data_IF_915570272069
#
_entry.id   IF_915570272069
#
_cell.length_a   1.000
_cell.length_b   1.000
_cell.length_c   1.000
_cell.angle_alpha   90.00
_cell.angle_beta   90.00
_cell.angle_gamma   90.00
#
_symmetry.space_group_name_H-M   'P 1'
#
loop_
_entity.id
_entity.type
_entity.pdbx_description
1 polymer ?
#
# COMPACT_ATOMS: atom_id res chain seq x y z
N UNK A 1 16.47 39.38 -23.09
CA UNK A 1 16.90 37.92 -21.75
C UNK A 1 15.84 37.05 -22.14
N UNK A 2 15.41 36.15 -22.56
CA UNK A 2 14.33 34.86 -22.56
C UNK A 2 14.33 34.57 -21.13
N UNK A 3 13.39 34.72 -20.54
CA UNK A 3 12.73 34.01 -19.23
C UNK A 3 12.92 32.37 -19.64
N UNK A 4 13.90 31.96 -19.21
CA UNK A 4 13.87 30.17 -19.38
C UNK A 4 12.36 30.30 -18.51
N UNK A 5 11.39 29.39 -18.98
CA UNK A 5 10.25 28.17 -18.18
C UNK A 5 10.54 27.76 -17.27
N UNK A 6 11.63 27.41 -16.33
CA UNK A 6 11.55 26.51 -15.50
C UNK A 6 10.09 26.16 -14.85
N UNK A 7 10.75 24.60 -14.69
CA UNK A 7 9.44 23.79 -14.46
C UNK A 7 9.48 23.44 -13.09
N UNK A 8 8.84 23.61 -12.16
CA UNK A 8 8.85 23.33 -10.41
C UNK A 8 8.52 21.84 -10.28
N UNK A 9 9.16 21.22 -9.60
CA UNK A 9 8.77 19.86 -9.12
C UNK A 9 7.22 19.96 -8.71
N UNK A 10 6.55 20.88 -8.50
CA UNK A 10 5.38 20.94 -8.30
C UNK A 10 4.51 20.57 -9.36
N UNK A 11 5.23 21.66 -10.63
CA UNK A 11 4.20 21.67 -11.91
C UNK A 11 4.72 20.32 -12.66
N UNK A 12 5.80 19.42 -12.78
CA UNK A 12 6.14 18.41 -13.17
C UNK A 12 5.70 17.49 -12.41
N UNK A 13 5.33 17.15 -11.44
CA UNK A 13 3.96 16.33 -10.56
C UNK A 13 2.99 16.36 -11.47
N UNK A 14 2.29 17.79 -11.40
CA UNK A 14 0.87 17.86 -12.04
C UNK A 14 0.71 17.06 -13.58
N UNK A 15 1.95 17.28 -14.26
CA UNK A 15 2.53 17.37 -15.73
C UNK A 15 2.42 15.41 -16.18
N UNK A 16 3.21 14.90 -15.21
CA UNK A 16 3.19 13.46 -15.18
C UNK A 16 2.43 12.52 -14.40
N UNK A 17 1.46 13.30 -13.93
CA UNK A 17 0.35 12.43 -12.72
C UNK A 17 1.40 11.58 -11.98
N UNK A 18 2.41 11.79 -10.99
CA UNK A 18 3.20 11.32 -10.18
C UNK A 18 3.37 12.26 -8.65
N UNK A 19 3.22 11.61 -7.87
CA UNK A 19 3.43 12.31 -6.37
C UNK A 19 4.90 13.13 -6.87
N UNK A 20 5.04 14.88 -6.23
CA UNK A 20 5.84 15.00 -6.23
C UNK A 20 7.95 14.85 -5.46
N UNK A 21 6.95 14.23 -4.42
CA UNK A 21 8.04 13.18 -3.60
C UNK A 21 8.66 12.42 -4.66
N UNK A 22 8.04 11.78 -5.29
CA UNK A 22 8.57 10.20 -6.57
C UNK A 22 9.34 11.03 -7.13
N UNK A 23 8.53 12.47 -8.22
CA UNK A 23 9.69 13.31 -8.80
C UNK A 23 11.31 13.49 -8.28
N UNK A 24 11.04 13.71 -6.66
CA UNK A 24 12.55 14.00 -5.94
C UNK A 24 13.10 13.24 -5.95
N UNK A 25 12.42 11.78 -5.92
CA UNK A 25 13.45 10.66 -5.94
C UNK A 25 14.19 10.55 -6.79
N UNK A 26 13.47 10.29 -8.26
CA UNK A 26 13.63 10.40 -9.46
C UNK A 26 14.83 11.25 -9.23
N UNK A 27 15.12 12.43 -9.27
CA UNK A 27 15.64 13.98 -9.33
C UNK A 27 17.16 13.42 -8.21
N UNK A 28 16.61 13.05 -7.25
CA UNK A 28 17.86 12.48 -6.22
C UNK A 28 19.20 11.47 -6.80
N UNK A 29 18.26 10.09 -7.64
CA UNK A 29 19.06 8.82 -7.95
C UNK A 29 19.43 9.39 -9.17
N UNK A 30 18.91 10.41 -10.30
CA UNK A 30 19.77 10.48 -11.83
C UNK A 30 19.54 12.09 -12.03
N UNK A 31 20.64 12.55 -10.60
CA UNK A 31 20.92 14.39 -10.36
C UNK A 31 21.92 14.49 -11.65
N UNK A 32 22.37 13.51 -12.14
CA UNK A 32 23.71 13.52 -12.78
C UNK A 32 22.96 13.82 -14.82
N UNK A 33 22.08 12.95 -14.65
CA UNK A 33 21.16 12.47 -15.94
C UNK A 33 20.22 14.57 -16.24
N UNK A 34 19.12 14.28 -14.95
CA UNK A 34 18.77 15.43 -15.13
C UNK A 34 19.20 16.60 -14.83
N UNK A 35 20.06 16.74 -14.49
CA UNK A 35 20.66 18.54 -14.23
C UNK A 35 20.32 19.23 -13.53
N UNK A 36 18.98 18.91 -12.52
CA UNK A 36 18.28 20.38 -12.06
C UNK A 36 18.90 20.99 -11.36
N UNK A 37 18.73 22.71 -11.87
CA UNK A 37 18.94 23.53 -10.80
C UNK A 37 17.96 23.56 -9.33
N UNK A 38 18.49 24.67 -8.35
CA UNK A 38 18.34 24.76 -7.26
C UNK A 38 17.78 25.94 -6.60
N UNK A 39 16.96 26.48 -6.60
CA UNK A 39 16.80 27.97 -5.58
C UNK A 39 16.77 28.35 -4.44
N UNK A 40 16.98 29.43 -3.94
CA UNK A 40 17.44 29.46 -2.56
C UNK A 40 16.88 28.97 -1.27
N UNK A 41 15.77 28.62 -2.00
CA UNK A 41 14.10 27.83 -1.16
C UNK A 41 15.04 25.91 -0.67
N UNK A 42 16.07 25.72 -1.63
CA UNK A 42 15.70 23.78 -1.94
C UNK A 42 14.48 23.72 -2.50
N UNK A 43 14.37 23.90 -3.63
CA UNK A 43 13.60 23.80 -5.00
C UNK A 43 13.89 23.33 -5.94
N UNK A 44 14.00 22.23 -6.63
CA UNK A 44 14.05 21.89 -7.76
C UNK A 44 13.59 22.68 -9.03
N UNK A 45 14.24 23.48 -9.80
CA UNK A 45 13.64 24.07 -11.14
C UNK A 45 14.48 23.04 -12.39
N UNK A 46 13.20 22.42 -12.87
CA UNK A 46 13.69 21.91 -14.00
C UNK A 46 13.51 22.68 -15.62
N UNK A 47 14.66 22.55 -16.22
CA UNK A 47 14.30 23.12 -17.70
C UNK A 47 13.64 21.76 -18.51
N UNK A 48 12.84 22.38 -19.76
CA UNK A 48 12.13 21.52 -20.72
C UNK A 48 12.85 20.31 -20.80
N UNK A 49 14.34 20.36 -21.22
CA UNK A 49 14.97 19.42 -20.93
C UNK A 49 15.32 18.09 -19.88
N UNK A 50 15.60 18.51 -18.66
CA UNK A 50 15.49 17.81 -17.88
C UNK A 50 13.77 17.18 -17.31
N UNK A 51 13.02 17.64 -17.76
CA UNK A 51 11.56 17.11 -17.86
C UNK A 51 11.10 16.45 -19.19
N UNK A 52 11.92 16.44 -20.13
CA UNK A 52 11.79 15.41 -21.09
C UNK A 52 12.83 14.11 -20.68
N UNK A 53 13.91 14.75 -19.93
CA UNK A 53 14.64 13.59 -18.99
C UNK A 53 13.89 12.50 -18.24
N UNK A 54 13.09 13.33 -17.41
CA UNK A 54 11.73 12.59 -16.03
C UNK A 54 10.80 12.17 -17.03
N UNK A 55 10.43 11.98 -18.10
CA UNK A 55 9.57 11.48 -19.23
C UNK A 55 10.05 10.30 -19.19
N UNK A 56 11.33 10.02 -19.90
CA UNK A 56 11.78 8.85 -20.17
C UNK A 56 11.95 7.77 -18.91
N UNK A 57 12.45 8.51 -18.24
CA UNK A 57 12.44 7.58 -16.78
C UNK A 57 11.63 6.99 -16.52
N UNK A 58 9.85 7.66 -16.36
CA UNK A 58 9.03 7.29 -16.14
C UNK A 58 8.76 6.21 -17.28
N UNK A 59 8.68 6.58 -18.57
CA UNK A 59 8.37 5.76 -19.58
C UNK A 59 9.36 3.88 -19.26
N UNK A 60 10.46 4.45 -18.97
CA UNK A 60 11.34 2.89 -18.84
C UNK A 60 11.08 2.04 -17.32
N UNK A 61 10.71 2.91 -16.24
CA UNK A 61 10.10 2.36 -15.32
C UNK A 61 8.48 1.83 -15.09
N UNK A 62 7.66 2.21 -16.09
CA UNK A 62 6.62 1.73 -16.57
C UNK A 62 6.68 -0.03 -17.26
N UNK A 63 7.93 0.12 -18.28
CA UNK A 63 8.33 -1.20 -18.51
C UNK A 63 9.20 -2.62 -17.62
N UNK A 64 8.63 -1.95 -16.10
CA UNK A 64 9.41 -2.91 -15.33
C UNK A 64 10.48 -3.37 -15.34
N UNK A 65 11.43 -1.83 -15.79
CA UNK A 65 12.72 -1.75 -15.47
C UNK A 65 12.77 -0.92 -14.04
N UNK A 66 14.34 -1.85 -13.57
CA UNK A 66 14.73 -1.02 -12.29
C UNK A 66 15.09 0.20 -12.28
N UNK A 67 15.44 0.70 -11.08
CA UNK A 67 15.78 1.89 -11.44
C UNK A 67 17.32 1.98 -12.00
N UNK A 68 18.03 0.75 -10.94
CA UNK A 68 19.51 0.83 -11.83
C UNK A 68 19.78 0.37 -13.02
N UNK A 69 18.71 -0.46 -13.39
CA UNK A 69 18.61 -0.80 -14.98
C UNK A 69 18.59 0.28 -15.79
N UNK A 70 17.72 1.02 -15.23
CA UNK A 70 17.75 2.19 -16.05
C UNK A 70 18.87 3.07 -16.06
N UNK A 71 19.66 3.17 -14.62
CA UNK A 71 20.67 4.13 -14.77
C UNK A 71 21.78 3.61 -15.99
N UNK A 72 21.85 2.16 -15.98
CA UNK A 72 23.27 0.72 -16.37
C UNK A 72 22.65 1.30 -18.23
N UNK A 73 21.49 1.35 -18.49
CA UNK A 73 21.12 1.72 -19.98
C UNK A 73 21.20 2.89 -20.06
N UNK A 74 21.00 4.10 -19.77
CA UNK A 74 21.04 5.28 -20.02
C UNK A 74 23.09 5.68 -20.11
N UNK A 75 23.86 4.84 -19.11
CA UNK A 75 25.58 5.08 -19.26
C UNK A 75 25.78 3.77 -20.46
N UNK A 76 24.87 3.15 -20.52
CA UNK A 76 25.26 2.39 -21.75
C UNK A 76 25.14 2.85 -23.46
N UNK A 77 23.49 3.57 -23.57
CA UNK A 77 23.29 4.12 -24.07
C UNK A 77 23.87 5.64 -24.79
N UNK A 78 24.85 6.05 -23.74
CA UNK A 78 25.92 7.45 -23.94
C UNK A 78 25.48 8.71 -23.83
N UNK A 79 23.45 8.66 -23.36
CA UNK A 79 23.21 9.75 -22.74
C UNK A 79 23.74 10.23 -21.35
N UNK A 80 24.19 9.59 -20.59
CA UNK A 80 24.72 9.54 -19.48
C UNK A 80 26.37 9.41 -19.77
N UNK A 81 26.91 10.66 -20.12
CA UNK A 81 28.68 10.57 -20.43
C UNK A 81 28.50 11.14 -18.61
N UNK A 82 29.25 10.45 -17.64
CA UNK A 82 30.12 10.23 -16.74
C UNK A 82 31.04 10.96 -17.61
N UNK A 83 31.16 12.80 -17.22
CA UNK A 83 32.17 13.13 -16.92
C UNK A 83 32.74 12.88 -15.38
N UNK A 84 34.27 11.75 -16.24
CA UNK A 84 34.42 11.57 -14.72
C UNK A 84 35.12 13.03 -15.13
N UNK A 85 35.36 14.16 -13.54
CA UNK A 85 36.38 14.61 -13.49
C UNK A 85 37.26 13.50 -12.66
N UNK A 86 38.06 13.54 -13.83
CA UNK A 86 39.57 13.51 -13.47
C UNK A 86 39.74 15.25 -13.26
N UNK A 87 40.21 15.47 -12.08
CA UNK A 87 41.34 16.75 -11.84
C UNK A 87 42.75 16.68 -12.59
N UNK A 88 42.18 17.62 -14.10
CA UNK A 88 43.09 17.77 -14.23
C UNK A 88 43.43 19.28 -13.52
N UNK A 89 43.80 19.34 -12.36
CA UNK A 89 44.75 19.56 -11.92
C UNK A 89 45.80 19.99 -12.58
N UNK A 90 46.39 21.33 -12.85
CA UNK A 90 47.93 21.62 -13.43
C UNK A 90 48.95 21.88 -12.82
N UNK A 91 49.51 20.25 -12.68
CA UNK A 91 50.93 19.88 -11.83
C UNK A 91 52.21 20.26 -12.93
N UNK A 92 52.90 20.89 -12.78
CA UNK A 92 54.57 21.08 -13.32
C UNK A 92 54.95 19.89 -12.16
N UNK A 93 55.52 19.10 -12.63
CA UNK A 93 57.31 18.40 -13.00
C UNK A 93 57.37 18.17 -11.44
N UNK A 94 58.02 16.75 -11.31
CA UNK A 94 59.10 16.29 -10.81
C UNK A 94 59.44 16.19 -9.62
N UNK A 95 59.78 14.49 -9.15
CA UNK A 95 60.57 14.56 -7.78
C UNK A 95 60.10 13.54 -6.98
N UNK A 96 61.05 12.56 -6.65
CA UNK A 96 61.07 11.28 -6.15
C UNK A 96 61.06 11.37 -4.20
N UNK A 97 59.90 10.21 -3.74
CA UNK A 97 60.77 10.04 -2.66
C UNK A 97 59.86 8.80 -2.11
N UNK A 98 60.85 7.65 -1.67
CA UNK A 98 60.66 6.50 -0.89
C UNK A 98 59.63 6.18 -0.20
N UNK A 99 59.15 4.77 -0.13
CA UNK A 99 58.18 3.97 1.39
C UNK A 99 57.06 3.83 1.40
N UNK A 100 56.63 2.72 1.98
CA UNK A 100 56.93 1.84 2.33
C UNK A 100 55.84 0.49 1.52
N UNK A 101 55.91 -0.39 0.99
CA UNK A 101 55.35 -1.77 0.55
C UNK A 101 54.42 -2.06 1.46
N UNK A 102 52.85 -2.09 1.32
CA UNK A 102 52.34 -3.23 2.55
C UNK A 102 52.37 -4.46 1.60
N UNK A 103 52.43 -5.52 2.76
CA UNK A 103 52.33 -7.01 2.31
C UNK A 103 50.68 -7.44 1.85
N UNK A 104 50.25 -7.52 0.92
CA UNK A 104 49.49 -8.10 0.48
C UNK A 104 50.07 -9.24 -0.45
N UNK A 105 49.31 -9.68 1.23
CA UNK A 105 49.23 -11.47 0.76
C UNK A 105 48.34 -11.77 1.73
N UNK A 106 47.17 -11.58 1.83
CA UNK A 106 45.60 -11.89 2.03
C UNK A 106 44.75 -12.38 1.11
N UNK A 107 44.49 -13.38 0.18
CA UNK A 107 43.84 -14.27 -1.06
C UNK A 107 42.43 -14.18 -0.05
N UNK A 108 41.78 -12.89 0.24
CA UNK A 108 40.72 -12.93 0.51
C UNK A 108 39.87 -13.00 -0.76
N UNK A 109 39.22 -14.20 -1.16
CA UNK A 109 38.83 -13.81 -2.70
C UNK A 109 37.23 -13.11 -2.91
N UNK A 110 38.01 -12.13 -3.61
CA UNK A 110 37.36 -10.84 -3.70
C UNK A 110 35.71 -11.08 -4.56
N UNK A 111 35.90 -12.36 -5.07
CA UNK A 111 34.74 -13.02 -5.84
C UNK A 111 33.21 -13.05 -4.55
N UNK A 112 34.15 -13.65 -3.64
CA UNK A 112 32.99 -14.12 -2.32
C UNK A 112 32.52 -13.01 -1.76
N UNK A 113 33.01 -11.79 -1.88
CA UNK A 113 32.35 -11.01 -1.32
C UNK A 113 31.15 -9.93 -2.37
N UNK A 114 32.03 -9.91 -3.57
CA UNK A 114 30.98 -9.58 -4.59
C UNK A 114 30.19 -10.58 -5.06
N UNK A 115 29.81 -11.34 -4.58
CA UNK A 115 28.70 -12.20 -4.77
C UNK A 115 27.70 -12.24 -3.77
N UNK A 116 28.47 -11.66 -2.12
CA UNK A 116 27.43 -11.28 -1.08
C UNK A 116 26.93 -9.50 -1.33
N UNK A 117 27.28 -9.03 -1.92
CA UNK A 117 26.99 -7.78 -2.24
C UNK A 117 26.35 -7.70 -2.89
N UNK A 118 26.00 -9.00 -4.19
CA UNK A 118 25.03 -8.70 -4.99
C UNK A 118 23.45 -9.45 -4.63
N UNK A 119 23.68 -10.39 -3.72
CA UNK A 119 23.03 -11.45 -3.22
C UNK A 119 22.77 -10.39 -1.78
N UNK A 120 22.84 -9.36 -1.16
CA UNK A 120 22.31 -8.25 -0.05
C UNK A 120 21.83 -7.41 -1.15
N UNK A 121 22.29 -6.76 -2.32
CA UNK A 121 21.70 -6.09 -3.17
C UNK A 121 20.53 -6.49 -3.78
N UNK A 122 20.01 -7.53 -4.19
CA UNK A 122 18.59 -8.02 -4.53
C UNK A 122 18.03 -8.27 -3.93
N UNK A 123 18.53 -8.49 -1.97
CA UNK A 123 17.52 -8.19 -0.99
C UNK A 123 16.94 -6.75 -0.60
N UNK A 124 18.02 -6.20 -0.74
CA UNK A 124 18.17 -4.46 -0.52
C UNK A 124 16.45 -4.15 -1.32
N UNK A 125 17.34 -4.67 -2.49
CA UNK A 125 15.85 -4.12 -3.83
C UNK A 125 14.38 -5.25 -3.80
N UNK A 126 14.47 -6.00 -3.17
CA UNK A 126 13.50 -6.83 -3.10
C UNK A 126 12.72 -5.98 -1.68
N UNK A 127 13.18 -5.13 -0.53
CA UNK A 127 13.30 -4.55 0.29
C UNK A 127 12.32 -2.91 0.11
N UNK A 128 13.13 -2.23 -1.00
CA UNK A 128 12.83 -0.74 -1.87
C UNK A 128 11.20 -1.68 -2.41
N UNK A 129 11.09 -2.85 -3.48
CA UNK A 129 9.50 -2.60 -3.62
C UNK A 129 8.73 -3.00 -2.72
N UNK A 130 9.02 -3.40 -1.58
CA UNK A 130 7.87 -3.82 -0.47
C UNK A 130 8.08 -2.59 -0.11
N UNK A 131 8.53 -1.01 0.39
CA UNK A 131 8.51 0.22 0.63
C UNK A 131 7.83 0.67 0.02
N UNK A 132 7.83 0.32 -1.23
CA UNK A 132 7.09 1.29 -2.55
C UNK A 132 5.90 0.87 -2.60
N UNK A 133 5.60 -0.30 -2.26
CA UNK A 133 4.11 -0.69 -2.28
C UNK A 133 3.73 -0.59 -0.67
N UNK A 134 3.96 -0.70 0.40
CA UNK A 134 3.37 0.04 1.50
C UNK A 134 3.45 1.84 1.35
N UNK A 135 4.45 2.53 0.76
CA UNK A 135 4.09 3.88 0.07
C UNK A 135 2.82 4.01 -0.04
N UNK A 136 2.63 3.12 -1.10
CA UNK A 136 0.89 3.36 -2.25
C UNK A 136 0.17 3.00 -1.71
N UNK A 137 0.38 2.48 -1.01
CA UNK A 137 -0.62 1.79 0.10
C UNK A 137 -1.11 2.48 1.52
N UNK A 138 -0.26 3.38 1.71
CA UNK A 138 -0.21 4.61 2.79
C UNK A 138 -1.25 5.48 2.06
N UNK A 139 -0.55 5.70 0.33
CA UNK A 139 -1.20 6.84 -0.29
C UNK A 139 -2.81 6.63 -0.15
N UNK A 140 -3.16 5.28 -0.63
CA UNK A 140 -4.39 4.87 -0.86
C UNK A 140 -5.29 5.19 0.58
N UNK A 141 -4.62 4.73 1.30
CA UNK A 141 -5.07 4.78 2.94
C UNK A 141 -5.63 6.61 2.65
N UNK A 142 -4.45 7.52 2.51
CA UNK A 142 -4.98 8.90 2.62
C UNK A 142 -5.84 9.44 1.81
N UNK A 143 -5.96 8.86 0.73
CA UNK A 143 -6.88 9.24 -0.26
C UNK A 143 -8.57 8.64 0.29
N UNK A 144 -8.84 7.63 1.02
CA UNK A 144 -9.76 6.79 1.21
C UNK A 144 -10.18 7.79 3.09
N UNK A 145 -9.39 7.85 3.17
CA UNK A 145 -9.32 8.91 4.83
C UNK A 145 -9.94 10.36 4.50
N UNK A 146 -8.93 11.02 3.10
CA UNK A 146 -9.69 12.15 3.19
C UNK A 146 -10.99 12.22 1.94
N UNK A 147 -11.24 11.18 1.57
CA UNK A 147 -13.15 11.03 0.45
C UNK A 147 -13.94 10.52 2.10
N UNK A 148 -13.62 9.84 3.39
CA UNK A 148 -14.53 9.55 4.21
C UNK A 148 -14.57 11.06 4.88
N UNK A 149 -13.46 11.72 5.49
CA UNK A 149 -13.52 13.13 5.99
C UNK A 149 -14.50 13.79 5.19
N UNK A 150 -13.96 14.13 4.01
CA UNK A 150 -15.31 14.71 3.25
C UNK A 150 -16.63 14.63 2.87
N UNK A 151 -17.09 13.25 3.29
CA UNK A 151 -18.15 12.65 3.34
C UNK A 151 -18.50 12.59 4.59
N UNK A 152 -17.85 12.73 5.49
CA UNK A 152 -18.25 13.14 7.22
C UNK A 152 -18.63 14.19 6.94
N UNK A 153 -18.38 15.40 6.69
CA UNK A 153 -18.28 16.87 6.68
C UNK A 153 -19.41 17.00 5.95
N UNK A 154 -19.31 16.35 4.64
CA UNK A 154 -21.12 16.75 4.01
C UNK A 154 -21.93 16.35 4.36
N UNK A 155 -22.01 14.58 5.21
CA UNK A 155 -23.24 14.20 5.77
C UNK A 155 -23.32 15.09 7.14
N UNK A 156 -21.93 15.52 8.01
CA UNK A 156 -22.54 16.91 9.22
C UNK A 156 -23.47 18.26 8.76
N UNK A 157 -22.44 18.61 7.27
CA UNK A 157 -23.08 19.77 7.08
C UNK A 157 -24.73 19.35 6.12
N UNK A 158 -24.88 17.99 5.97
CA UNK A 158 -26.30 17.75 5.78
C UNK A 158 -27.45 17.64 6.72
N UNK A 159 -26.63 16.85 7.95
CA UNK A 159 -27.20 16.87 8.91
C UNK A 159 -27.43 18.15 9.77
N UNK A 160 -26.84 19.27 9.45
CA UNK A 160 -27.21 20.61 10.08
C UNK A 160 -28.71 20.46 9.38
N UNK A 161 -29.41 20.14 8.05
CA UNK A 161 -30.91 19.91 8.07
C UNK A 161 -31.44 19.18 8.11
N UNK A 162 -30.88 17.68 8.61
CA UNK A 162 -31.40 16.56 8.80
C UNK A 162 -31.42 16.02 10.49
N UNK A 163 -31.93 17.24 11.07
CA UNK A 163 -31.90 16.80 12.81
C UNK A 163 -33.35 15.75 12.45
N UNK A 164 -32.77 14.44 12.37
CA UNK A 164 -34.37 13.59 12.63
C UNK A 164 -35.32 13.89 13.95
N UNK A 165 -36.35 14.68 13.76
CA UNK A 165 -36.87 15.01 15.21
C UNK A 165 -36.92 14.26 16.27
N UNK A 166 -36.66 14.83 17.43
CA UNK A 166 -36.77 14.01 18.74
C UNK A 166 -37.58 12.92 18.72
N UNK A 167 -38.93 13.29 18.30
CA UNK A 167 -40.42 12.63 18.07
C UNK A 167 -40.22 11.65 17.05
N UNK A 168 -39.61 11.54 15.96
CA UNK A 168 -39.05 10.46 15.09
C UNK A 168 -37.89 9.05 15.77
N UNK A 169 -37.55 9.79 16.39
CA UNK A 169 -36.17 9.00 17.62
C UNK A 169 -37.46 8.27 18.45
N UNK A 170 -38.04 8.99 19.10
CA UNK A 170 -39.28 8.48 20.25
C UNK A 170 -39.99 7.34 19.35
N UNK A 171 -40.61 7.57 18.21
CA UNK A 171 -41.10 6.61 17.66
C UNK A 171 -40.43 5.49 17.35
N UNK A 172 -39.11 5.40 17.07
CA UNK A 172 -38.54 4.86 16.49
C UNK A 172 -38.41 3.89 17.86
N UNK A 173 -38.05 4.38 19.01
CA UNK A 173 -38.02 3.44 20.53
C UNK A 173 -39.30 2.46 20.77
N UNK A 174 -40.01 3.41 20.85
CA UNK A 174 -41.66 3.17 20.63
C UNK A 174 -42.15 1.14 20.20
N UNK A 175 -41.89 1.54 19.03
CA UNK A 175 -41.70 0.59 18.13
C UNK A 175 -41.25 -0.38 17.99
N UNK A 176 -39.48 -0.26 18.37
CA UNK A 176 -38.89 -1.29 18.66
C UNK A 176 -39.47 -1.91 19.89
N UNK A 177 -39.78 -1.47 21.01
CA UNK A 177 -40.29 -1.79 22.32
C UNK A 177 -41.42 -2.61 22.06
N UNK A 178 -42.43 -2.48 20.97
CA UNK A 178 -44.00 -3.06 20.67
C UNK A 178 -43.37 -4.74 19.88
N UNK A 179 -42.36 -4.10 18.99
CA UNK A 179 -42.30 -5.43 18.62
C UNK A 179 -41.48 -6.41 19.20
N UNK A 180 -40.07 -5.90 20.42
CA UNK A 180 -40.05 -6.80 21.17
C UNK A 180 -41.07 -7.72 21.88
N UNK A 181 -41.94 -6.88 22.30
CA UNK A 181 -43.51 -7.29 22.91
C UNK A 181 -44.03 -8.25 22.13
N UNK A 182 -44.22 -8.11 20.86
CA UNK A 182 -44.67 -8.81 19.71
C UNK A 182 -44.21 -10.25 19.31
N UNK A 183 -42.71 -9.85 19.73
CA UNK A 183 -42.04 -11.61 20.14
C UNK A 183 -42.08 -12.33 20.99
N UNK A 184 -41.86 -11.52 22.06
CA UNK A 184 -42.47 -12.56 23.23
C UNK A 184 -43.67 -13.09 23.62
N UNK A 185 -44.30 -12.60 22.53
CA UNK A 185 -45.96 -13.20 22.57
C UNK A 185 -45.50 -14.12 21.77
N UNK A 186 -45.14 -14.49 20.65
CA UNK A 186 -44.88 -15.40 19.60
C UNK A 186 -44.04 -16.20 19.72
N UNK A 187 -42.71 -16.24 20.59
CA UNK A 187 -42.11 -16.78 21.05
C UNK A 187 -42.95 -17.56 22.37
N UNK A 188 -43.50 -17.67 23.24
CA UNK A 188 -44.64 -18.16 23.94
C UNK A 188 -45.41 -19.11 23.13
N UNK A 189 -46.21 -18.10 22.31
CA UNK A 189 -47.22 -18.96 21.69
C UNK A 189 -46.53 -20.34 21.05
N UNK A 190 -45.27 -20.12 20.48
CA UNK A 190 -44.46 -20.69 19.95
C UNK A 190 -43.91 -21.92 20.70
N UNK A 191 -43.60 -21.63 21.88
CA UNK A 191 -43.20 -22.61 22.63
C UNK A 191 -44.55 -23.58 23.39
N UNK A 192 -45.35 -22.75 23.70
CA UNK A 192 -46.57 -23.32 23.78
C UNK A 192 -47.32 -24.56 22.95
N UNK A 193 -47.28 -24.38 21.71
CA UNK A 193 -48.13 -24.64 20.50
C UNK A 193 -46.68 -26.06 20.50
N UNK A 194 -45.43 -26.05 20.84
CA UNK A 194 -44.47 -27.00 20.95
C UNK A 194 -44.94 -27.88 21.68
N UNK A 195 -44.93 -27.44 23.11
CA UNK A 195 -45.11 -28.66 24.34
C UNK A 195 -46.71 -29.33 23.78
N UNK A 196 -47.90 -28.43 23.16
CA UNK A 196 -48.89 -29.51 22.83
C UNK A 196 -48.77 -30.00 22.10
N UNK A 197 -47.89 -30.15 20.94
CA UNK A 197 -47.55 -31.16 19.71
C UNK A 197 -46.58 -32.13 20.61
N UNK A 198 -45.94 -32.24 21.16
CA UNK A 198 -44.99 -32.61 21.60
C UNK A 198 -45.72 -33.50 22.86
N UNK A 199 -46.84 -33.20 23.74
CA UNK A 199 -47.74 -34.09 24.75
C UNK A 199 -48.81 -34.67 23.67
N UNK A 200 -49.22 -34.43 22.28
CA UNK A 200 -49.93 -34.79 21.66
C UNK A 200 -49.41 -36.04 20.47
N UNK A 201 -47.94 -36.19 20.83
CA UNK A 201 -47.22 -37.05 20.12
C UNK A 201 -46.92 -38.28 20.67
N UNK A 202 -47.18 -37.97 21.96
CA UNK A 202 -46.70 -39.17 22.96
C UNK A 202 -48.33 -40.20 23.47
N UNK A 203 -49.47 -40.07 22.96
CA UNK A 203 -50.49 -40.30 23.37
C UNK A 203 -50.71 -41.28 21.60
N UNK A 204 -49.73 -42.37 21.08
CA UNK A 204 -50.30 -42.96 20.21
C UNK A 204 -49.08 -44.22 20.32
N UNK A 205 -49.93 -45.30 20.96
CA UNK A 205 -50.06 -46.50 21.06
C UNK A 205 -48.76 -46.86 21.76
N UNK A 206 -50.04 -47.87 23.05
CA UNK A 206 -49.25 -49.22 23.95
C UNK A 206 -50.50 -49.86 23.96
N UNK A 207 -51.17 -50.74 23.00
CA UNK A 207 -52.34 -51.79 23.34
C UNK A 207 -51.94 -52.74 24.45
N UNK A 208 -52.18 -52.29 26.15
CA UNK A 208 -52.56 -53.02 26.73
C UNK A 208 -52.54 -54.95 26.51
N UNK A 209 -50.95 -55.75 26.57
CA UNK A 209 -51.08 -57.32 26.53
C UNK A 209 -52.36 -57.83 27.45
N UNK A 210 -53.26 -58.83 26.28
CA UNK A 210 -53.77 -59.46 26.36
C UNK A 210 -53.08 -61.09 27.38
N UNK A 211 -53.28 -61.35 28.40
CA UNK A 211 -52.98 -62.96 28.65
C UNK A 211 -53.69 -64.00 28.15
N UNK A 212 -52.86 -64.56 27.18
CA UNK A 212 -53.32 -66.29 27.00
C UNK A 212 -52.20 -67.11 28.11
N UNK A 213 -53.11 -67.80 29.04
CA UNK A 213 -52.77 -68.62 29.66
C UNK A 213 -53.43 -70.06 28.58
N UNK A 214 -52.57 -71.00 27.77
CA UNK A 214 -52.90 -72.16 27.38
C UNK A 214 -52.76 -72.83 28.63
N UNK A 215 -53.78 -74.15 28.47
CA UNK A 215 -54.45 -75.05 28.98
C UNK A 215 -54.20 -75.77 27.70
N UNK A 216 -53.33 -77.08 28.67
CA UNK A 216 -53.68 -78.66 28.36
C UNK A 216 -52.45 -79.16 28.35
N UNK A 217 -52.83 -80.57 28.94
CA UNK A 217 -51.61 -81.85 29.29
C UNK A 217 -51.70 -82.44 30.56
N UNK A 218 -52.53 -83.30 30.92
CA UNK A 218 -52.55 -84.11 32.27
C UNK A 218 -51.72 -85.37 31.68
N UNK A 219 -50.42 -85.65 32.49
CA UNK A 219 -50.57 -87.17 32.52
C UNK A 219 -49.11 -86.55 33.87
#
# INVERSE_FOLDING_TARGET
>A
MAEQAYITTREASERLHVHARTIRKWIDVFEEYISPDVNDRGHYLLTEESFHRLEIIQQRLQENKSMRQIRQDLMKEGEWEVERISEESPLPEKEEAVSPALPFNQDIPVHRIVGSLDEIGEMMETVFTRLDQLEDHVFTIFDVMEEMDKSITAAQATQKQSMVPASTVQHMIDEIGKKHDQLKIELRNATFSHRLASATTEQQITPRRQKKARFLGIF
#
